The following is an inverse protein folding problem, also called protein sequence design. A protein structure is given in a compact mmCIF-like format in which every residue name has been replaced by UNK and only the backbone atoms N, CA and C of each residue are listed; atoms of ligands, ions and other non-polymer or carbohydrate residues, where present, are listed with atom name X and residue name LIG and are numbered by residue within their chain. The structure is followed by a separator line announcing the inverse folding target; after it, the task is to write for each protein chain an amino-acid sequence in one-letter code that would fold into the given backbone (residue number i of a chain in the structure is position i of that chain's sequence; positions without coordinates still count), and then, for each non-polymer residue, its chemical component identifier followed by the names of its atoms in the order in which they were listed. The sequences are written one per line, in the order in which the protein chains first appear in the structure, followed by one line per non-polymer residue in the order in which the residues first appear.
data_IF_511976998891
#
_entry.id   IF_511976998891
#
_cell.length_a   1.000
_cell.length_b   1.000
_cell.length_c   1.000
_cell.angle_alpha   90.00
_cell.angle_beta   90.00
_cell.angle_gamma   90.00
#
_symmetry.space_group_name_H-M   'P 1'
#
loop_
_entity.id
_entity.type
_entity.pdbx_description
1 polymer ?
#
# COMPACT_ATOMS: atom_id res chain seq x y z
N UNK A 1 2.69 -14.05 -10.19
CA UNK A 1 4.80 -13.78 -10.25
C UNK A 1 4.83 -12.68 -10.10
N UNK A 2 4.12 -11.73 -9.71
CA UNK A 2 4.14 -10.44 -9.35
C UNK A 2 4.12 -9.87 -7.71
N UNK A 3 3.40 -10.70 -6.81
CA UNK A 3 3.19 -10.78 -5.38
C UNK A 3 4.57 -11.00 -4.82
N UNK A 4 5.58 -11.91 -5.09
CA UNK A 4 6.36 -12.48 -4.60
C UNK A 4 7.60 -11.33 -4.64
N UNK A 5 8.07 -10.75 -5.69
CA UNK A 5 8.93 -9.63 -6.00
C UNK A 5 8.33 -8.48 -4.87
N UNK A 6 7.05 -7.98 -5.06
CA UNK A 6 6.58 -6.97 -3.88
C UNK A 6 6.88 -6.98 -2.80
N UNK A 7 6.97 -8.74 -2.16
CA UNK A 7 7.25 -8.98 -1.09
C UNK A 7 8.78 -8.99 -0.69
N UNK A 8 9.78 -9.50 -1.52
CA UNK A 8 11.06 -9.50 -1.38
C UNK A 8 11.37 -7.61 -1.01
N UNK A 9 10.64 -7.22 -2.15
CA UNK A 9 11.07 -5.54 -2.13
C UNK A 9 10.92 -4.91 -0.46
N UNK A 10 9.44 -5.35 -0.58
CA UNK A 10 9.25 -4.97 1.24
C UNK A 10 9.98 -5.52 2.33
N UNK A 11 10.27 -6.52 2.32
CA UNK A 11 11.89 -7.14 2.79
C UNK A 11 12.90 -6.12 2.87
N UNK A 12 13.66 -5.89 1.71
CA UNK A 12 14.57 -5.56 1.58
C UNK A 12 14.10 -3.82 2.51
N UNK A 13 13.19 -3.20 2.28
CA UNK A 13 12.78 -2.01 2.43
C UNK A 13 12.70 -1.98 4.07
N UNK A 14 12.33 -3.08 4.58
CA UNK A 14 12.37 -3.49 6.31
C UNK A 14 13.11 -3.43 6.48
N UNK A 15 14.24 -4.44 5.81
CA UNK A 15 15.71 -4.75 6.35
C UNK A 15 16.55 -3.51 6.58
N UNK A 16 16.50 -1.84 6.18
CA UNK A 16 16.95 -1.07 6.56
C UNK A 16 16.54 0.07 6.59
N UNK A 17 15.09 -0.12 6.81
CA UNK A 17 14.16 0.91 7.79
C UNK A 17 13.54 -0.18 8.80
N UNK A 18 13.97 -0.95 9.87
CA UNK A 18 14.00 -1.66 10.96
C UNK A 18 12.26 -1.26 11.53
N UNK A 19 11.93 0.18 11.68
CA UNK A 19 11.39 0.96 12.98
C UNK A 19 9.63 1.07 11.87
N UNK A 20 9.94 1.06 10.44
CA UNK A 20 8.70 1.46 9.98
C UNK A 20 8.26 0.03 10.17
N UNK A 21 6.16 1.06 10.03
CA UNK A 21 5.56 0.47 10.24
C UNK A 21 4.87 -0.40 8.54
N UNK A 22 4.73 -1.47 8.22
CA UNK A 22 3.90 -1.97 6.97
C UNK A 22 3.43 -1.04 6.35
N UNK A 23 2.40 0.37 6.79
CA UNK A 23 1.87 1.12 5.91
C UNK A 23 3.09 2.06 5.31
N UNK A 24 4.13 2.47 6.21
CA UNK A 24 4.97 3.58 5.67
C UNK A 24 6.06 2.35 4.78
N UNK A 25 6.23 1.37 4.77
CA UNK A 25 6.78 0.64 3.96
C UNK A 25 5.99 0.31 2.42
N UNK A 26 4.88 0.16 2.70
CA UNK A 26 3.67 0.23 1.34
C UNK A 26 3.55 1.74 0.48
N UNK A 27 3.78 3.11 1.33
CA UNK A 27 3.57 4.09 0.75
C UNK A 27 5.13 4.44 0.54
N UNK A 28 6.30 4.12 0.86
CA UNK A 28 7.52 4.17 0.32
C UNK A 28 7.84 3.86 -1.05
N UNK A 29 7.20 2.40 -1.55
CA UNK A 29 6.79 1.52 -2.81
C UNK A 29 6.25 2.39 -3.53
N UNK A 30 4.77 2.65 -3.22
CA UNK A 30 3.78 3.31 -4.01
C UNK A 30 3.94 5.04 -4.92
N UNK A 31 4.72 5.64 -3.61
CA UNK A 31 5.37 6.87 -4.16
C UNK A 31 6.40 7.42 -4.97
N UNK A 32 7.32 6.36 -4.48
CA UNK A 32 8.79 5.95 -5.62
C UNK A 32 8.48 4.87 -7.21
N UNK A 33 7.26 4.65 -7.13
CA UNK A 33 7.21 3.55 -8.21
C UNK A 33 7.39 4.80 -9.10
N UNK A 34 7.43 3.50 -10.61
CA UNK A 34 7.68 4.82 -11.85
C UNK A 34 6.52 4.41 -12.62
N UNK A 35 5.93 5.82 -13.22
CA UNK A 35 4.50 5.09 -14.24
C UNK A 35 4.91 5.46 -15.46
N UNK A 36 6.13 5.84 -15.80
CA UNK A 36 7.32 5.78 -17.37
C UNK A 36 7.25 4.16 -17.13
N UNK A 37 7.51 3.59 -18.73
CA UNK A 37 8.06 2.45 -19.55
C UNK A 37 9.40 2.98 -19.81
N UNK A 38 10.65 2.05 -20.48
CA UNK A 38 12.07 2.23 -20.75
C UNK A 38 11.62 3.20 -21.92
N UNK A 39 11.13 3.43 -22.47
CA UNK A 39 10.66 4.56 -23.64
C UNK A 39 10.10 5.82 -23.25
N UNK A 40 10.27 6.03 -22.21
CA UNK A 40 9.74 7.52 -21.53
C UNK A 40 8.22 8.06 -21.53
N UNK A 41 7.44 6.69 -22.38
CA UNK A 41 6.05 7.09 -22.35
C UNK A 41 5.33 6.43 -21.10
N UNK A 42 4.20 6.78 -21.39
CA UNK A 42 3.17 6.24 -20.47
C UNK A 42 3.03 4.74 -20.53
N UNK A 43 3.33 3.75 -19.15
CA UNK A 43 3.16 2.16 -19.26
C UNK A 43 1.02 2.18 -19.92
N UNK A 44 1.94 1.35 -20.91
CA UNK A 44 0.40 0.82 -21.32
C UNK A 44 -0.10 -0.21 -21.16
N UNK A 45 -1.56 -0.48 -21.01
CA UNK A 45 -2.64 -1.61 -20.40
C UNK A 45 -2.64 -2.55 -22.02
N UNK A 46 -1.91 -3.86 -21.62
CA UNK A 46 -1.83 -4.98 -22.66
C UNK A 46 -3.48 -5.20 -23.32
N UNK A 47 -4.69 -5.46 -22.71
CA UNK A 47 -5.74 -5.77 -23.12
C UNK A 47 -6.43 -4.75 -23.77
N UNK A 48 -6.12 -3.07 -23.80
CA UNK A 48 -6.45 -1.96 -24.80
C UNK A 48 -5.57 -1.29 -25.44
N UNK A 49 -4.47 -1.20 -25.43
CA UNK A 49 -3.12 -0.97 -25.83
C UNK A 49 -2.82 0.62 -25.63
N UNK A 50 -4.03 1.07 -24.47
CA UNK A 50 -3.72 2.95 -23.90
C UNK A 50 -2.76 2.63 -22.76
N UNK A 51 -2.65 4.14 -22.46
CA UNK A 51 -2.00 4.52 -21.28
C UNK A 51 -2.98 3.50 -20.33
N UNK A 52 -2.14 3.01 -18.98
CA UNK A 52 -2.98 2.21 -18.24
C UNK A 52 -3.69 3.13 -17.22
N UNK A 53 -4.55 2.81 -16.91
CA UNK A 53 -4.96 3.66 -15.21
C UNK A 53 -4.21 3.05 -13.84
N UNK A 54 -4.36 3.81 -12.86
CA UNK A 54 -4.22 3.27 -11.18
C UNK A 54 -5.14 1.72 -11.26
N UNK A 55 -6.44 1.67 -12.21
CA UNK A 55 -7.10 0.24 -11.55
C UNK A 55 -6.48 -1.20 -12.14
N UNK A 56 -5.39 -0.98 -13.04
CA UNK A 56 -4.84 -1.53 -14.24
C UNK A 56 -3.13 -2.06 -13.04
N UNK A 57 -2.23 -0.57 -13.02
CA UNK A 57 -1.27 -0.69 -12.45
C UNK A 57 -0.73 -0.24 -10.90
N UNK A 58 -2.11 0.36 -10.28
CA UNK A 58 -2.00 1.08 -9.48
C UNK A 58 -0.79 2.04 -9.17
N UNK A 59 0.31 2.42 -8.45
CA UNK A 59 1.17 3.68 -8.49
C UNK A 59 2.49 3.47 -9.80
N UNK A 60 2.64 2.65 -9.75
CA UNK A 60 3.38 2.46 -10.87
C UNK A 60 4.00 0.95 -11.20
N UNK A 61 5.11 0.95 -11.77
CA UNK A 61 6.29 -0.37 -11.70
C UNK A 61 6.73 0.03 -10.80
N UNK A 62 7.47 -1.08 -9.41
CA UNK A 62 8.43 -0.73 -8.72
C UNK A 62 9.80 -0.39 -8.59
N UNK A 63 10.04 0.45 -7.94
CA UNK A 63 11.71 1.16 -7.91
C UNK A 63 11.97 0.66 -6.62
N UNK A 64 12.74 -0.87 -6.69
CA UNK A 64 13.45 -0.51 -5.16
C UNK A 64 14.38 0.32 -4.83
N UNK A 65 14.99 0.86 -5.71
CA UNK A 65 16.34 1.70 -4.94
C UNK A 65 15.73 3.21 -4.63
N UNK A 66 14.56 3.89 -5.34
CA UNK A 66 13.96 5.03 -5.06
C UNK A 66 13.26 4.92 -3.95
N UNK A 67 12.43 3.52 -3.78
CA UNK A 67 11.61 2.95 -2.19
C UNK A 67 12.53 3.37 -1.32
N UNK A 68 13.57 2.98 -1.23
CA UNK A 68 14.89 2.98 -0.23
C UNK A 68 15.02 4.55 0.61
N UNK A 69 14.95 5.47 -0.31
CA UNK A 69 14.93 6.89 0.18
C UNK A 69 13.42 8.15 0.00
N UNK A 70 11.91 7.49 0.38
CA UNK A 70 11.29 7.99 -0.79
C UNK A 70 10.71 9.63 -0.41
N UNK A 71 11.65 9.85 0.85
CA UNK A 71 11.65 11.22 1.51
C UNK A 71 10.48 11.59 2.31
N UNK A 72 9.38 11.06 2.00
CA UNK A 72 7.78 11.06 2.50
C UNK A 72 7.33 9.96 2.43
N UNK A 73 6.73 9.94 3.77
CA UNK A 73 5.82 8.61 3.72
C UNK A 73 3.79 8.73 4.09
N UNK A 74 3.53 7.92 4.09
CA UNK A 74 2.17 8.25 4.57
C UNK A 74 1.67 6.77 5.58
N UNK A 75 2.11 7.48 6.89
CA UNK A 75 2.03 6.40 7.43
C UNK A 75 0.44 6.03 8.62
N UNK A 76 0.02 4.72 8.72
CA UNK A 76 -1.12 4.38 9.49
C UNK A 76 -0.73 3.27 10.73
N UNK A 77 -1.35 3.34 11.14
CA UNK A 77 -1.87 2.40 12.52
C UNK A 77 -2.85 1.79 12.39
N UNK A 78 -2.76 -0.01 13.13
CA UNK A 78 -4.25 -0.66 13.14
C UNK A 78 -5.09 -0.30 13.30
N UNK A 79 -5.21 1.26 14.39
CA UNK A 79 -6.76 1.57 14.95
C UNK A 79 -7.41 2.37 13.87
N UNK A 80 -6.33 3.25 12.60
CA UNK A 80 -6.55 3.85 11.45
C UNK A 80 -7.67 3.07 10.79
N UNK A 81 -7.51 1.78 10.46
CA UNK A 81 -8.38 0.63 9.92
C UNK A 81 -9.37 0.32 10.36
N UNK A 82 -9.44 0.15 12.21
CA UNK A 82 -11.06 -0.16 12.83
C UNK A 82 -11.30 1.14 12.19
N UNK A 83 -11.00 2.30 13.34
CA UNK A 83 -11.85 3.25 12.45
C UNK A 83 -12.78 3.99 11.17
N UNK A 84 -11.74 3.52 10.16
CA UNK A 84 -12.50 3.17 8.94
C UNK A 84 -13.57 1.74 8.58
N UNK A 85 -13.59 1.12 9.32
CA UNK A 85 -14.34 -0.20 9.45
C UNK A 85 -15.56 0.43 10.18
N UNK A 86 -15.50 1.10 11.56
CA UNK A 86 -16.34 1.69 12.36
C UNK A 86 -17.14 2.56 11.11
N UNK A 87 -16.48 3.79 10.47
CA UNK A 87 -17.32 4.31 9.39
C UNK A 87 -17.90 4.47 8.42
N UNK A 88 -17.64 3.07 7.86
CA UNK A 88 -18.12 1.85 7.04
C UNK A 88 -19.39 1.23 7.66
N UNK A 89 -20.10 1.60 8.97
CA UNK A 89 -21.04 1.19 9.75
C UNK A 89 -21.20 -0.51 9.40
N UNK A 90 -19.94 -0.97 9.56
CA UNK A 90 -19.84 -2.39 9.97
C UNK A 90 -20.27 -3.11 10.86
N UNK A 91 -20.55 -4.17 11.39
CA UNK A 91 -21.14 -4.49 12.77
C UNK A 91 -19.66 -4.71 13.84
N UNK A 92 -19.90 -4.91 14.78
CA UNK A 92 -18.98 -4.71 15.80
C UNK A 92 -18.26 -6.73 15.63
N UNK A 93 -18.81 -7.22 15.72
CA UNK A 93 -19.33 -8.96 15.46
C UNK A 93 -18.05 -9.34 13.83
N UNK A 94 -18.47 -8.37 12.89
CA UNK A 94 -17.92 -8.46 11.51
C UNK A 94 -16.23 -7.83 11.64
N UNK A 95 -16.40 -6.65 12.58
CA UNK A 95 -15.33 -6.22 13.03
C UNK A 95 -14.06 -7.10 13.73
N UNK A 96 -14.18 -7.60 14.59
CA UNK A 96 -13.63 -8.67 15.13
C UNK A 96 -13.30 -9.66 14.62
N UNK A 97 -14.50 -10.74 13.55
CA UNK A 97 -13.94 -11.33 12.89
C UNK A 97 -12.89 -11.06 12.15
N UNK A 98 -13.02 -9.81 11.48
CA UNK A 98 -11.65 -9.30 10.50
C UNK A 98 -10.38 -9.00 10.81
N UNK A 99 -10.65 -8.06 12.33
CA UNK A 99 -8.98 -7.67 13.45
C UNK A 99 -8.78 -8.68 14.01
N UNK A 100 -9.14 -10.05 14.77
CA UNK A 100 -9.32 -11.34 15.82
C UNK A 100 -8.66 -10.54 16.68
N UNK A 101 -9.34 -9.27 17.36
CA UNK A 101 -9.20 -8.62 18.60
C UNK A 101 -10.71 -8.18 19.07
N UNK A 102 -11.06 -8.35 20.59
CA UNK A 102 -12.07 -7.79 21.17
C UNK A 102 -11.82 -6.42 21.14
N UNK A 103 -10.69 -5.53 21.16
CA UNK A 103 -10.42 -4.04 21.42
C UNK A 103 -10.61 -3.77 19.76
N UNK A 104 -11.61 -3.04 19.74
CA UNK A 104 -11.97 -2.63 18.83
C UNK A 104 -12.76 -1.02 18.85
N UNK A 105 -12.22 -0.17 19.07
CA UNK A 105 -13.11 0.84 19.76
C UNK A 105 -13.49 2.27 18.54
N UNK A 106 -14.42 2.16 18.58
CA UNK A 106 -15.57 3.19 17.40
C UNK A 106 -15.93 3.79 18.01
N UNK A 107 -15.20 4.76 18.91
CA UNK A 107 -15.45 5.82 19.57
C UNK A 107 -15.40 7.03 18.90
N UNK A 108 -14.34 6.86 18.07
CA UNK A 108 -13.90 8.44 17.07
C UNK A 108 -13.70 7.45 15.78
N UNK A 109 -14.82 7.20 14.37
CA UNK A 109 -14.76 6.65 13.27
C UNK A 109 -14.14 7.83 12.19
N UNK A 110 -13.62 7.44 11.62
CA UNK A 110 -12.92 8.24 10.50
C UNK A 110 -13.49 8.93 9.72
#
# INVERSE_FOLDING_TARGET
MACPHVAGVAALVKGTHRNWSPAAIRSAIMTTSDILDNNQEHIKDIGTGSRATPFALGAGHVNPNRALNPGLVYDVGVQDYVNLLCALNITQKNITAITRSSSNDCSKPS
#
